data_IF_101601688544
#
_entry.id   IF_101601688544
#
_cell.length_a   1.000
_cell.length_b   1.000
_cell.length_c   1.000
_cell.angle_alpha   90.00
_cell.angle_beta   90.00
_cell.angle_gamma   90.00
#
_symmetry.space_group_name_H-M   'P 1'
#
loop_
_entity.id
_entity.type
_entity.pdbx_description
1 polymer ?
#
# COMPACT_ATOMS: atom_id res chain seq x y z
N UNK A 1 -0.21 8.89 -12.11
CA UNK A 1 -2.23 9.04 -12.86
C UNK A 1 -3.31 9.93 -11.96
N UNK A 2 -2.81 10.75 -10.85
CA UNK A 2 -3.88 11.61 -10.11
C UNK A 2 -3.63 12.94 -10.88
N UNK A 3 -2.62 13.30 -10.97
CA UNK A 3 -2.47 14.80 -12.37
C UNK A 3 -3.24 14.86 -13.39
N UNK A 4 -2.81 13.57 -14.05
CA UNK A 4 -3.32 13.28 -15.33
C UNK A 4 -4.85 13.00 -15.24
N UNK A 5 -5.42 12.53 -14.36
CA UNK A 5 -7.16 12.17 -14.35
C UNK A 5 -7.75 13.64 -13.66
N UNK A 6 -6.58 14.99 -13.23
CA UNK A 6 -6.99 16.26 -13.29
C UNK A 6 -7.09 16.38 -14.79
N UNK A 7 -6.05 16.15 -15.70
CA UNK A 7 -6.21 16.85 -16.50
C UNK A 7 -7.27 16.10 -17.67
N UNK A 8 -7.19 14.94 -17.43
CA UNK A 8 -8.45 14.15 -18.32
C UNK A 8 -9.73 13.66 -17.51
N UNK A 9 -10.81 14.07 -17.74
CA UNK A 9 -11.79 13.48 -17.00
C UNK A 9 -12.47 12.85 -17.38
N UNK A 10 -12.99 11.35 -16.87
CA UNK A 10 -13.83 10.68 -17.36
C UNK A 10 -15.01 10.32 -16.35
N UNK A 11 -16.34 10.39 -16.62
CA UNK A 11 -17.25 9.99 -15.73
C UNK A 11 -17.01 8.89 -14.22
N UNK A 12 -16.42 8.03 -14.63
CA UNK A 12 -15.97 6.97 -13.49
C UNK A 12 -14.61 6.55 -13.43
N UNK A 13 -14.19 6.06 -12.66
CA UNK A 13 -12.58 5.98 -12.33
C UNK A 13 -12.36 4.83 -13.02
N UNK A 14 -13.53 3.54 -13.29
CA UNK A 14 -13.24 2.83 -14.23
C UNK A 14 -13.08 2.29 -15.69
N UNK A 15 -13.68 3.81 -15.85
CA UNK A 15 -13.41 4.42 -17.49
C UNK A 15 -12.20 4.84 -18.00
N UNK A 16 -11.10 5.06 -16.73
CA UNK A 16 -9.74 4.90 -17.25
C UNK A 16 -9.00 4.15 -17.31
N UNK A 17 -9.64 3.23 -17.07
CA UNK A 17 -8.78 1.53 -17.14
C UNK A 17 -9.37 1.09 -18.27
N UNK A 18 -10.31 1.50 -19.20
CA UNK A 18 -11.13 0.67 -19.89
C UNK A 18 -9.94 0.31 -21.51
N UNK A 19 -10.14 -0.80 -21.64
CA UNK A 19 -9.42 -1.19 -23.10
C UNK A 19 -10.41 -1.10 -24.59
N UNK A 20 -11.41 -0.81 -24.38
CA UNK A 20 -12.38 -0.47 -25.66
C UNK A 20 -11.40 0.55 -26.17
N UNK A 21 -11.45 -0.04 -27.44
CA UNK A 21 -11.04 1.19 -28.54
C UNK A 21 -11.58 3.10 -28.04
N UNK A 22 -12.73 2.68 -28.52
CA UNK A 22 -13.30 4.58 -28.40
C UNK A 22 -13.18 5.08 -26.88
N UNK A 23 -13.28 4.24 -25.69
CA UNK A 23 -12.95 4.76 -24.33
C UNK A 23 -11.79 4.90 -23.73
N UNK A 24 -11.05 4.05 -24.25
CA UNK A 24 -9.10 4.03 -24.06
C UNK A 24 -8.78 4.99 -24.07
N UNK A 25 -8.01 5.23 -22.32
CA UNK A 25 -7.37 6.24 -21.90
C UNK A 25 -5.89 5.64 -22.03
N UNK A 26 -5.19 6.03 -23.08
CA UNK A 26 -3.86 5.57 -23.27
C UNK A 26 -3.03 5.49 -21.97
N UNK A 27 -2.13 5.20 -21.61
CA UNK A 27 -1.39 4.77 -20.60
C UNK A 27 -1.72 4.35 -19.05
N UNK A 28 -3.11 4.76 -18.40
CA UNK A 28 -3.54 4.65 -17.47
C UNK A 28 -3.72 2.84 -17.09
N UNK A 29 -3.85 2.14 -18.37
CA UNK A 29 -4.16 0.55 -17.95
C UNK A 29 -2.52 -0.02 -18.22
N UNK A 30 -2.04 0.68 -18.53
CA UNK A 30 0.05 0.14 -18.78
C UNK A 30 0.28 0.25 -17.53
N UNK A 31 0.25 1.22 -17.07
CA UNK A 31 1.15 1.76 -16.24
C UNK A 31 0.77 1.02 -14.28
N UNK A 32 -0.36 0.78 -14.15
CA UNK A 32 -1.01 0.07 -13.12
C UNK A 32 -2.16 -0.53 -13.84
N UNK A 33 -3.17 -1.78 -13.05
CA UNK A 33 -4.72 -2.16 -13.48
C UNK A 33 -5.37 -0.92 -12.15
N UNK A 34 -6.32 -1.11 -12.94
CA UNK A 34 -7.74 -0.62 -11.96
C UNK A 34 -8.04 -0.74 -10.36
N UNK A 35 -7.78 -2.18 -10.54
CA UNK A 35 -7.57 -3.05 -9.11
C UNK A 35 -6.59 -2.36 -8.05
N UNK A 36 -4.95 -2.40 -8.57
CA UNK A 36 -3.81 -2.06 -8.10
C UNK A 36 -4.12 -0.42 -7.44
N UNK A 37 -4.59 0.45 -8.34
CA UNK A 37 -4.98 1.96 -8.29
C UNK A 37 -6.09 1.84 -7.33
N UNK A 38 -7.10 0.97 -7.11
CA UNK A 38 -7.99 1.66 -6.16
C UNK A 38 -7.77 1.00 -4.95
N UNK A 39 -6.91 -0.03 -4.47
CA UNK A 39 -6.38 -0.33 -3.49
C UNK A 39 -5.18 0.43 -2.83
N UNK A 40 -4.43 0.58 -3.73
CA UNK A 40 -3.53 2.20 -2.96
C UNK A 40 -4.49 3.70 -2.76
N UNK A 41 -5.42 3.62 -3.40
CA UNK A 41 -6.22 4.75 -3.06
C UNK A 41 -6.76 4.83 -2.18
N UNK A 42 -7.86 3.24 -1.41
CA UNK A 42 -8.44 3.08 -0.13
C UNK A 42 -7.36 3.27 0.95
N UNK A 43 -6.39 3.01 1.06
CA UNK A 43 -5.18 2.96 1.92
C UNK A 43 -4.48 4.40 2.16
N UNK A 44 -4.33 5.32 1.06
CA UNK A 44 -4.20 6.50 1.25
C UNK A 44 -4.61 7.37 2.23
N UNK A 45 -3.97 7.49 3.17
CA UNK A 45 -3.88 8.79 4.50
C UNK A 45 -3.21 9.80 4.44
N UNK A 46 -3.27 10.76 4.79
CA UNK A 46 -3.05 12.02 5.14
C UNK A 46 -3.10 12.17 6.73
N UNK A 47 -2.40 11.49 7.43
CA UNK A 47 -2.70 11.14 9.11
C UNK A 47 -1.36 10.99 9.56
N UNK A 48 -1.20 11.68 10.68
CA UNK A 48 0.37 11.38 11.33
C UNK A 48 -0.29 9.81 12.12
N UNK A 49 0.64 8.52 11.76
CA UNK A 49 0.14 7.66 12.63
C UNK A 49 1.15 7.34 13.67
N UNK A 50 1.69 8.79 13.93
CA UNK A 50 2.20 8.65 15.84
C UNK A 50 0.78 8.67 16.58
N UNK A 51 0.30 9.26 16.09
CA UNK A 51 -1.24 9.46 17.27
C UNK A 51 -1.43 7.39 17.40
N UNK A 52 -0.99 7.41 18.64
CA UNK A 52 -1.37 5.87 19.48
C UNK A 52 -3.06 5.75 19.90
N UNK A 53 -3.55 6.75 19.48
CA UNK A 53 -5.08 6.19 19.91
C UNK A 53 -5.62 6.07 18.18
N UNK A 54 -5.05 6.98 17.55
CA UNK A 54 -5.66 6.99 15.88
C UNK A 54 -5.18 5.48 15.35
N UNK A 55 -3.99 5.19 15.54
CA UNK A 55 -3.38 3.82 15.23
C UNK A 55 -3.96 2.54 15.88
N UNK A 56 -4.19 2.66 16.96
CA UNK A 56 -5.54 1.42 17.70
C UNK A 56 -6.97 1.53 16.80
N UNK A 57 -7.38 2.85 16.49
CA UNK A 57 -8.85 2.66 15.24
C UNK A 57 -8.67 2.29 14.39
N UNK A 58 -7.74 2.07 13.55
CA UNK A 58 -7.17 2.10 12.07
C UNK A 58 -6.14 0.52 11.93
N UNK A 59 -6.52 -0.34 12.24
CA UNK A 59 -5.70 -1.84 12.64
C UNK A 59 -5.33 -2.08 10.78
N UNK A 60 -5.84 -1.29 9.26
CA UNK A 60 -5.63 -1.27 8.12
C UNK A 60 -4.45 -2.02 7.66
N UNK A 61 -3.00 -1.49 8.42
CA UNK A 61 -2.35 -1.50 7.31
C UNK A 61 -1.37 -3.33 7.26
N UNK A 62 -1.43 -3.75 8.21
CA UNK A 62 -1.09 -5.41 8.57
C UNK A 62 -2.22 -5.97 6.85
N UNK A 63 -3.36 -5.64 6.67
CA UNK A 63 -4.29 -5.91 6.33
C UNK A 63 -4.26 -5.65 4.78
N UNK A 64 -3.89 -4.45 4.50
CA UNK A 64 -3.59 -3.64 3.08
C UNK A 64 -1.90 -4.80 2.51
N UNK A 65 -1.01 -4.65 3.58
CA UNK A 65 -0.02 -5.79 2.90
C UNK A 65 -0.06 -6.88 2.38
N UNK A 66 -0.96 -7.52 3.27
CA UNK A 66 -1.78 -8.93 3.03
C UNK A 66 -2.72 -9.20 2.06
N UNK A 67 -3.41 -7.98 1.51
CA UNK A 67 -4.45 -7.91 0.59
C UNK A 67 -3.34 -7.05 -0.76
N UNK A 68 -2.29 -6.41 -0.77
CA UNK A 68 -1.35 -6.37 -1.77
C UNK A 68 -0.53 -7.31 -2.36
N UNK A 69 -0.17 -8.58 -1.25
CA UNK A 69 0.45 -9.39 -1.88
C UNK A 69 -0.47 -10.31 -2.72
N UNK A 70 -1.64 -11.24 -1.86
CA UNK A 70 -2.78 -11.55 -2.46
C UNK A 70 -3.16 -11.12 -3.51
N UNK A 71 -2.95 -10.12 -4.27
CA UNK A 71 -3.17 -8.99 -5.65
C UNK A 71 -1.64 -9.17 -6.68
N UNK A 72 -0.74 -9.70 -5.71
CA UNK A 72 0.54 -9.91 -6.60
C UNK A 72 1.31 -8.22 -7.11
N UNK A 73 0.69 -7.73 -5.60
CA UNK A 73 1.06 -6.07 -5.87
C UNK A 73 2.58 -6.17 -4.60
N UNK A 74 3.82 -6.42 -5.25
CA UNK A 74 5.21 -6.23 -4.46
C UNK A 74 4.96 -4.72 -3.33
N UNK A 75 5.01 -4.64 -2.16
CA UNK A 75 5.15 -3.73 -1.05
C UNK A 75 6.34 -3.47 0.22
N UNK A 76 7.28 -2.67 -0.19
CA UNK A 76 7.98 -2.50 0.79
C UNK A 76 7.65 -1.29 1.37
N UNK A 77 8.24 -1.39 3.07
CA UNK A 77 7.71 -0.49 3.83
C UNK A 77 8.32 -0.22 5.10
N UNK A 78 8.48 0.46 6.36
CA UNK A 78 9.54 1.07 7.20
C UNK A 78 7.86 0.17 8.13
N UNK A 79 8.39 -0.34 9.16
CA UNK A 79 7.60 -1.07 10.41
C UNK A 79 8.40 -0.60 11.79
N UNK A 80 7.45 0.44 12.30
CA UNK A 80 7.92 1.31 13.64
C UNK A 80 7.67 -0.56 14.64
N UNK A 81 8.70 -0.03 15.58
CA UNK A 81 9.37 -1.78 16.58
C UNK A 81 7.88 -1.67 17.14
N UNK A 82 7.15 -0.59 17.62
CA UNK A 82 5.99 -0.55 18.98
C UNK A 82 4.68 -0.99 18.35
N UNK A 83 4.63 -1.38 16.90
CA UNK A 83 3.56 -1.97 15.89
C UNK A 83 2.94 -3.32 17.12
N UNK A 84 1.56 -3.50 16.83
CA UNK A 84 0.94 -4.54 17.32
C UNK A 84 1.45 -5.69 16.12
N UNK A 85 1.78 -6.75 16.74
CA UNK A 85 2.23 -8.45 16.12
C UNK A 85 3.46 -8.11 15.73
N UNK A 86 4.62 -7.54 15.79
CA UNK A 86 5.92 -7.05 15.98
C UNK A 86 6.48 -8.40 17.09
N UNK A 87 7.24 -9.17 17.12
CA UNK A 87 7.89 -9.96 18.25
C UNK A 87 8.39 -9.24 18.69
N UNK A 88 8.56 -9.80 20.12
CA UNK A 88 9.30 -9.26 20.93
C UNK A 88 10.65 -8.92 20.79
N UNK A 89 11.80 -9.88 20.03
CA UNK A 89 12.82 -10.60 20.03
C UNK A 89 12.96 -9.54 18.87
N UNK A 90 12.36 -8.69 18.27
CA UNK A 90 12.71 -7.70 17.25
C UNK A 90 12.89 -6.29 17.31
N UNK A 91 12.23 -6.33 19.02
CA UNK A 91 12.16 -5.06 19.45
C UNK A 91 13.16 -4.32 20.07
N UNK A 92 14.71 -4.95 19.53
CA UNK A 92 15.75 -4.04 19.85
C UNK A 92 16.48 -3.41 19.25
N UNK A 93 16.94 -2.12 19.67
CA UNK A 93 17.41 -1.46 18.71
C UNK A 93 18.65 -2.13 18.18
N UNK A 94 18.31 -2.32 16.32
CA UNK A 94 19.88 -2.90 16.18
C UNK A 94 20.73 -1.61 15.91
N UNK A 95 22.29 -2.26 16.03
CA UNK A 95 23.49 -1.34 15.61
C UNK A 95 23.35 -1.07 14.59
N UNK A 96 24.67 -0.19 13.89
CA UNK A 96 24.97 0.25 12.84
C UNK A 96 25.46 -0.90 11.89
N UNK A 97 24.80 -1.74 11.01
CA UNK A 97 25.40 -2.49 10.10
C UNK A 97 24.94 -3.81 10.69
N UNK A 98 23.98 -4.16 11.54
CA UNK A 98 23.04 -5.33 11.70
C UNK A 98 21.79 -4.80 11.18
N UNK A 99 21.51 -6.18 10.75
CA UNK A 99 19.91 -6.63 9.73
C UNK A 99 19.36 -7.90 10.71
N UNK A 100 18.24 -7.94 10.60
CA UNK A 100 17.28 -8.49 11.57
C UNK A 100 15.71 -8.68 10.50
N UNK A 101 15.50 -9.68 9.76
CA UNK A 101 14.24 -10.15 8.87
C UNK A 101 13.32 -10.85 10.06
N UNK A 102 12.33 -10.58 9.68
CA UNK A 102 10.94 -11.55 10.28
C UNK A 102 10.25 -11.71 9.30
N UNK A 103 9.96 -12.82 8.80
CA UNK A 103 8.62 -13.26 8.07
C UNK A 103 7.25 -13.82 8.15
N UNK A 104 6.44 -13.04 7.75
CA UNK A 104 4.80 -13.65 8.45
C UNK A 104 4.10 -14.15 7.23
N UNK A 105 3.84 -15.14 6.81
CA UNK A 105 3.51 -15.67 5.17
C UNK A 105 4.56 -15.08 4.41
N UNK A 106 3.87 -14.41 3.00
CA UNK A 106 4.62 -13.65 2.13
C UNK A 106 5.02 -12.12 2.42
N UNK A 107 4.60 -11.79 3.65
CA UNK A 107 5.46 -10.33 4.02
C UNK A 107 6.71 -10.75 4.62
N UNK A 108 7.79 -10.03 4.35
CA UNK A 108 9.10 -9.75 5.36
C UNK A 108 9.47 -8.10 5.72
N UNK A 109 9.52 -8.03 7.28
CA UNK A 109 10.38 -6.87 7.66
C UNK A 109 11.52 -7.59 7.41
N UNK A 110 12.05 -6.25 7.40
CA UNK A 110 13.99 -6.48 7.44
C UNK A 110 14.75 -5.45 7.86
#
# INVERSE_FOLDING_TARGET
>A
MLMLMGIIQKPSLRMYFNRKQILETPFFPIVMSEERFALLNKFLHFVDNSDEEFAKRDPKLPDLFQRLVQRRTDAVGTVKITRKGVPNWLKKKLKKGEVVSAKCGKLVAL
#
